data_IF_226143799491
#
_entry.id   IF_226143799491
#
_cell.length_a   1.000
_cell.length_b   1.000
_cell.length_c   1.000
_cell.angle_alpha   90.00
_cell.angle_beta   90.00
_cell.angle_gamma   90.00
#
_symmetry.space_group_name_H-M   'P 1'
#
loop_
_entity.id
_entity.type
_entity.pdbx_description
1 polymer ?
#
# COMPACT_ATOMS: atom_id res chain seq x y z
N UNK A 1 16.13 41.38 0.88
CA UNK A 1 16.52 39.91 1.08
C UNK A 1 15.60 38.79 0.94
N UNK A 2 15.46 38.27 -0.06
CA UNK A 2 14.47 37.49 -0.37
C UNK A 2 15.28 36.38 -0.26
N UNK A 3 14.97 35.48 0.92
CA UNK A 3 15.49 34.64 1.32
C UNK A 3 14.76 33.23 0.63
N UNK A 4 15.57 32.99 -0.46
CA UNK A 4 14.74 32.22 -1.14
C UNK A 4 15.61 30.82 -0.42
N UNK A 5 14.34 30.22 0.35
CA UNK A 5 14.83 28.92 0.64
C UNK A 5 14.44 28.26 -0.45
N UNK A 6 15.00 27.16 -1.02
CA UNK A 6 14.77 26.28 -2.02
C UNK A 6 14.15 25.20 -0.94
N UNK A 7 13.03 25.24 -0.89
CA UNK A 7 12.33 24.27 0.27
C UNK A 7 12.41 23.03 -0.14
N UNK A 8 13.47 22.37 -0.41
CA UNK A 8 13.67 21.22 -0.86
C UNK A 8 12.38 19.65 -0.23
N UNK A 9 11.84 19.34 -0.71
CA UNK A 9 10.79 18.62 -0.06
C UNK A 9 11.76 17.06 0.39
N UNK A 10 11.26 16.48 1.26
CA UNK A 10 11.97 15.76 2.04
C UNK A 10 11.83 14.19 1.58
N UNK A 11 13.09 13.69 0.98
CA UNK A 11 12.89 12.80 0.02
C UNK A 11 13.27 11.50 0.20
N UNK A 12 13.36 11.42 1.74
CA UNK A 12 13.94 10.22 2.66
C UNK A 12 12.25 9.46 3.03
N UNK A 13 11.47 10.48 3.81
CA UNK A 13 10.94 9.97 4.91
C UNK A 13 9.54 10.75 4.69
N UNK A 14 8.03 10.07 4.23
CA UNK A 14 7.01 10.19 4.00
C UNK A 14 6.39 10.33 5.35
N UNK A 15 5.58 11.58 5.94
CA UNK A 15 4.91 11.32 7.52
C UNK A 15 3.66 10.87 7.18
N UNK A 16 3.73 10.46 8.55
CA UNK A 16 2.27 9.48 8.29
C UNK A 16 0.98 10.29 8.65
N UNK A 17 0.82 11.64 9.21
CA UNK A 17 0.04 12.76 9.32
C UNK A 17 -0.14 13.44 8.35
N UNK A 18 -0.52 12.94 6.73
CA UNK A 18 -0.82 13.66 6.08
C UNK A 18 -2.16 13.98 5.92
N UNK A 19 -3.43 15.02 5.70
CA UNK A 19 -4.14 15.35 5.48
C UNK A 19 -5.28 14.49 4.33
N UNK A 20 -5.09 13.11 4.24
CA UNK A 20 -5.46 12.58 2.92
C UNK A 20 -6.14 11.24 4.22
N UNK A 21 -7.50 11.30 3.47
CA UNK A 21 -8.28 10.35 4.11
C UNK A 21 -8.17 8.74 4.28
N UNK A 22 -7.92 8.29 5.77
CA UNK A 22 -7.62 7.22 6.21
C UNK A 22 -8.13 5.71 5.61
N UNK A 23 -9.01 6.00 4.79
CA UNK A 23 -10.00 5.17 4.48
C UNK A 23 -10.09 5.16 3.37
N UNK A 24 -9.26 5.40 2.46
CA UNK A 24 -8.70 4.64 1.10
C UNK A 24 -7.21 4.02 0.85
N UNK A 25 -6.88 2.94 0.10
CA UNK A 25 -5.40 2.37 -0.19
C UNK A 25 -5.10 3.66 -1.15
N UNK A 26 -3.56 3.94 -0.26
CA UNK A 26 -3.30 5.50 -1.02
C UNK A 26 -1.69 5.31 -1.55
N UNK A 27 -1.05 5.51 -2.30
CA UNK A 27 0.15 5.88 -2.15
C UNK A 27 0.88 7.21 -1.87
N UNK A 28 1.78 7.16 -1.36
CA UNK A 28 2.35 8.73 -1.29
C UNK A 28 4.45 8.97 -1.62
N UNK A 29 4.59 9.48 -2.37
CA UNK A 29 6.16 9.70 -2.61
C UNK A 29 6.16 11.59 -2.19
N UNK A 30 7.50 11.68 -2.09
CA UNK A 30 8.09 12.94 -2.46
C UNK A 30 8.09 13.69 -3.36
N UNK A 31 7.07 14.71 -3.75
CA UNK A 31 7.24 15.30 -4.93
C UNK A 31 6.19 16.29 -4.91
N UNK A 32 6.09 17.54 -5.56
CA UNK A 32 5.68 18.67 -6.37
C UNK A 32 4.67 18.72 -7.28
N UNK A 33 4.92 17.57 -7.60
CA UNK A 33 3.93 17.88 -9.10
C UNK A 33 2.94 16.93 -9.67
N UNK A 34 1.73 17.02 -9.06
CA UNK A 34 0.32 15.95 -9.23
C UNK A 34 0.40 15.43 -10.76
N UNK A 35 1.45 16.00 -11.62
CA UNK A 35 1.66 15.65 -13.17
C UNK A 35 2.91 14.96 -13.23
N UNK A 36 3.60 14.71 -12.47
CA UNK A 36 4.68 13.61 -12.50
C UNK A 36 4.07 12.14 -13.58
N UNK A 37 5.06 12.10 -14.81
CA UNK A 37 4.80 10.58 -15.14
C UNK A 37 4.34 9.53 -14.66
N UNK A 38 5.55 9.38 -13.85
CA UNK A 38 6.01 8.00 -13.36
C UNK A 38 4.48 7.73 -12.49
N UNK A 39 4.13 8.99 -11.74
CA UNK A 39 3.08 8.82 -10.67
C UNK A 39 1.89 9.09 -11.34
N UNK A 40 1.35 9.61 -12.51
CA UNK A 40 0.55 9.33 -13.16
C UNK A 40 -0.22 8.19 -13.74
N UNK A 41 1.37 7.61 -14.20
CA UNK A 41 0.84 6.31 -14.91
C UNK A 41 0.90 5.13 -13.88
N UNK A 42 1.43 5.22 -12.62
CA UNK A 42 1.17 4.39 -11.86
C UNK A 42 0.22 4.21 -10.82
N UNK A 43 -0.69 5.57 -10.92
CA UNK A 43 -2.12 6.02 -10.09
C UNK A 43 -2.96 5.98 -11.47
N UNK A 44 -2.47 5.50 -12.55
CA UNK A 44 -4.54 5.63 -13.29
C UNK A 44 -4.78 4.43 -13.30
N UNK A 45 -6.55 4.44 -13.06
CA UNK A 45 -7.11 6.18 -13.50
C UNK A 45 -7.49 6.77 -12.70
N UNK A 46 -6.81 6.46 -11.54
CA UNK A 46 -6.90 7.53 -10.58
C UNK A 46 -6.09 8.89 -10.19
N UNK A 47 -7.01 9.88 -9.71
CA UNK A 47 -6.31 11.13 -9.92
C UNK A 47 -4.85 11.70 -9.15
N UNK A 48 -3.93 11.95 -9.55
CA UNK A 48 -2.99 12.39 -8.40
C UNK A 48 -2.56 13.61 -7.80
N UNK A 49 -2.79 13.81 -6.30
CA UNK A 49 -2.63 15.10 -5.87
C UNK A 49 -1.69 14.98 -4.87
N UNK A 50 -1.35 16.67 -4.96
CA UNK A 50 0.09 17.21 -4.13
C UNK A 50 -0.94 17.86 -2.56
N UNK A 51 -0.06 17.49 -1.78
CA UNK A 51 -0.86 17.48 0.00
C UNK A 51 0.95 18.22 0.51
N UNK A 52 0.45 18.78 1.64
CA UNK A 52 1.62 20.17 2.13
C UNK A 52 2.86 20.62 0.70
N UNK A 53 2.51 20.70 -0.51
CA UNK A 53 3.63 21.28 -1.49
C UNK A 53 4.77 20.49 -1.47
N UNK A 54 4.93 19.11 -0.96
CA UNK A 54 5.60 18.27 -1.24
C UNK A 54 5.12 16.82 -1.04
N UNK A 55 4.55 16.43 -1.19
CA UNK A 55 3.90 14.90 -0.96
C UNK A 55 2.24 14.89 -2.14
N UNK A 56 3.10 14.10 -3.24
CA UNK A 56 2.91 13.97 -4.15
C UNK A 56 1.61 12.21 -4.05
N UNK A 57 0.39 12.18 -3.76
CA UNK A 57 -0.55 10.81 -3.45
C UNK A 57 -1.62 10.28 -4.97
N UNK A 58 -1.62 9.12 -4.58
CA UNK A 58 -2.70 8.91 -5.12
C UNK A 58 -3.92 7.49 -4.55
N UNK A 59 -5.10 7.73 -4.97
CA UNK A 59 -5.83 6.42 -4.44
C UNK A 59 -5.13 5.06 -5.08
N UNK A 60 -4.61 3.96 -4.52
CA UNK A 60 -4.94 2.43 -5.28
C UNK A 60 -5.80 1.68 -4.88
N UNK A 61 -6.47 1.03 -6.50
CA UNK A 61 -7.15 -0.08 -5.86
C UNK A 61 -6.47 -1.38 -5.23
N UNK A 62 -7.46 -1.92 -4.72
CA UNK A 62 -6.91 -2.95 -4.14
C UNK A 62 -6.73 -3.27 -2.56
N UNK A 63 -6.75 -4.80 -2.51
CA UNK A 63 -7.73 -5.40 -0.98
C UNK A 63 -6.72 -5.94 -0.08
N UNK A 64 -5.23 -6.34 -1.11
CA UNK A 64 -3.99 -6.40 -0.21
C UNK A 64 -3.01 -6.04 -0.14
N UNK A 65 -2.27 -5.63 1.01
CA UNK A 65 -0.88 -4.93 1.03
C UNK A 65 0.18 -5.61 0.19
N UNK A 66 0.55 -6.79 0.41
CA UNK A 66 1.65 -7.28 -0.27
C UNK A 66 1.19 -7.20 -1.84
N UNK A 67 0.14 -7.32 -2.21
CA UNK A 67 -0.40 -7.10 -3.58
C UNK A 67 0.23 -5.50 -4.47
N UNK A 68 -0.68 -4.92 -3.51
CA UNK A 68 -0.99 -3.52 -4.04
C UNK A 68 0.65 -2.73 -3.86
N UNK A 69 1.84 -3.22 -2.68
CA UNK A 69 2.60 -2.44 -2.76
C UNK A 69 3.56 -3.30 -3.96
N UNK A 70 3.38 -4.70 -4.20
CA UNK A 70 4.60 -4.96 -5.44
C UNK A 70 4.06 -4.80 -6.72
N UNK A 71 2.44 -4.52 -7.10
CA UNK A 71 2.22 -3.48 -7.93
C UNK A 71 2.50 -2.40 -8.21
N UNK A 72 2.57 -1.52 -7.37
CA UNK A 72 2.80 -0.03 -7.52
C UNK A 72 4.13 -0.06 -7.70
N UNK A 73 5.40 -0.73 -6.94
CA UNK A 73 6.79 -0.62 -6.92
C UNK A 73 7.19 -1.08 -8.19
N UNK A 74 6.26 -2.36 -8.60
CA UNK A 74 6.68 -2.85 -10.13
C UNK A 74 6.43 -1.71 -11.01
N UNK A 75 5.68 -0.99 -10.92
CA UNK A 75 5.12 0.43 -12.08
C UNK A 75 6.33 1.24 -11.73
N UNK A 76 6.62 1.65 -10.60
CA UNK A 76 7.30 2.82 -10.26
C UNK A 76 8.56 2.65 -10.96
N UNK A 77 9.24 0.94 -10.44
CA UNK A 77 10.75 0.98 -11.82
C UNK A 77 10.50 0.85 -13.00
N UNK A 78 8.94 0.65 -13.49
CA UNK A 78 8.72 0.69 -14.95
C UNK A 78 8.87 2.14 -15.76
N UNK A 79 8.37 2.70 -14.45
CA UNK A 79 8.27 4.35 -15.13
C UNK A 79 9.50 5.12 -15.00
N UNK A 80 10.42 4.01 -14.65
CA UNK A 80 12.17 4.98 -14.50
C UNK A 80 11.69 6.09 -13.75
N UNK A 81 11.25 6.01 -12.06
CA UNK A 81 11.35 6.42 -11.23
C UNK A 81 12.41 7.02 -10.81
N UNK A 82 13.01 8.00 -10.75
CA UNK A 82 14.63 9.02 -10.77
C UNK A 82 14.69 8.73 -8.83
N UNK A 83 14.78 7.56 -8.19
CA UNK A 83 15.22 6.89 -6.81
C UNK A 83 16.69 8.04 -6.43
N UNK A 84 17.46 8.72 -7.43
CA UNK A 84 18.20 10.01 -7.10
C UNK A 84 17.24 11.28 -6.44
N UNK A 85 15.96 11.29 -6.91
CA UNK A 85 15.76 12.48 -6.29
C UNK A 85 14.71 12.19 -5.57
N UNK A 86 13.98 11.04 -4.85
CA UNK A 86 13.19 10.65 -4.17
C UNK A 86 13.14 9.26 -4.34
N UNK A 87 13.18 8.88 -2.56
CA UNK A 87 13.22 7.20 -1.98
C UNK A 87 12.48 7.08 -1.06
N UNK A 88 11.80 7.74 -0.75
CA UNK A 88 10.47 7.78 0.28
C UNK A 88 9.21 7.02 -0.89
N UNK A 89 8.80 6.27 -0.36
CA UNK A 89 7.09 5.20 -0.70
C UNK A 89 6.62 4.91 0.54
N UNK A 90 5.38 5.51 0.57
CA UNK A 90 4.53 5.38 1.38
C UNK A 90 3.44 4.65 1.34
N UNK A 91 2.72 3.83 1.48
CA UNK A 91 1.69 2.94 0.55
C UNK A 91 0.73 2.73 2.35
N UNK A 92 -0.05 3.22 2.46
CA UNK A 92 -1.35 3.30 3.43
C UNK A 92 -2.47 2.08 2.78
N UNK A 93 -2.98 1.52 3.52
CA UNK A 93 -4.19 0.26 3.37
C UNK A 93 -5.17 0.75 3.95
N UNK A 94 -6.24 1.01 3.19
CA UNK A 94 -7.69 1.28 4.14
C UNK A 94 -7.67 -0.31 4.32
N UNK A 95 -8.08 -0.29 5.71
CA UNK A 95 -8.16 -1.47 6.95
C UNK A 95 -8.86 -2.18 6.09
N UNK A 96 -8.63 -3.60 5.35
CA UNK A 96 -9.31 -4.56 6.47
C UNK A 96 -8.23 -4.76 7.51
N UNK A 97 -8.99 -4.53 8.57
CA UNK A 97 -8.22 -4.96 9.76
C UNK A 97 -7.31 -6.60 9.64
N UNK A 98 -6.68 -6.53 9.35
CA UNK A 98 -5.36 -7.78 9.78
C UNK A 98 -6.53 -8.44 11.34
N UNK A 99 -7.77 -8.95 10.93
CA UNK A 99 -7.79 -9.70 11.92
C UNK A 99 -6.93 -10.94 11.29
N UNK A 100 -5.95 -11.05 12.64
CA UNK A 100 -5.10 -12.23 12.85
C UNK A 100 -5.57 -13.25 13.34
N UNK A 101 -7.08 -13.41 12.88
CA UNK A 101 -7.93 -14.43 14.14
C UNK A 101 -7.64 -16.18 13.16
N UNK A 102 -6.97 -16.32 12.01
CA UNK A 102 -6.45 -17.50 11.53
C UNK A 102 -5.44 -18.01 12.70
N UNK A 103 -5.78 -17.85 13.96
CA UNK A 103 -5.58 -18.46 14.63
C UNK A 103 -5.83 -20.37 14.75
N UNK A 104 -5.39 -21.43 13.96
CA UNK A 104 -6.11 -22.54 12.93
C UNK A 104 -5.91 -23.24 14.92
N UNK A 105 -6.97 -22.56 15.47
CA UNK A 105 -7.07 -23.74 16.10
C UNK A 105 -7.71 -25.36 15.65
N UNK A 106 -6.94 -26.16 15.76
CA UNK A 106 -6.68 -27.25 15.90
C UNK A 106 -7.38 -27.83 17.40
N UNK A 107 -8.50 -27.62 17.91
CA UNK A 107 -9.68 -28.15 18.42
C UNK A 107 -9.73 -29.59 18.41
N UNK A 108 -9.44 -30.02 18.71
CA UNK A 108 -9.50 -31.52 18.91
C UNK A 108 -11.25 -31.76 18.87
N UNK A 109 -10.90 -32.76 17.41
CA UNK A 109 -12.60 -33.26 17.28
C UNK A 109 -11.69 -34.97 17.69
N UNK A 110 -11.78 -35.63 18.91
CA UNK A 110 -12.01 -37.21 19.15
C UNK A 110 -13.31 -37.39 19.84
N UNK A 111 -13.53 -38.93 19.49
CA UNK A 111 -14.86 -39.88 19.60
C UNK A 111 -15.87 -39.76 18.68
N UNK A 112 -15.66 -40.40 18.12
CA UNK A 112 -15.75 -42.69 18.43
C UNK A 112 -17.59 -43.19 17.98
N UNK A 113 -17.49 -44.22 17.13
CA UNK A 113 -18.87 -44.91 17.10
C UNK A 113 -18.29 -45.43 16.11
N UNK A 114 -17.27 -47.03 16.58
CA UNK A 114 -18.43 -48.30 17.04
C UNK A 114 -18.80 -49.35 16.09
N UNK A 115 -18.11 -50.62 16.53
CA UNK A 115 -18.13 -51.63 15.50
C UNK A 115 -19.61 -52.15 14.50
N UNK A 116 -18.90 -52.85 13.58
CA UNK A 116 -20.17 -53.31 13.35
C UNK A 116 -19.42 -54.63 11.74
N UNK A 117 -18.85 -55.89 12.56
CA UNK A 117 -18.29 -57.02 12.04
C UNK A 117 -19.29 -57.60 11.06
N UNK A 118 -19.21 -58.68 10.02
CA UNK A 118 -19.04 -59.51 9.28
C UNK A 118 -20.11 -59.25 8.20
N UNK A 119 -20.12 -59.51 6.89
CA UNK A 119 -20.14 -60.52 6.38
C UNK A 119 -19.65 -60.69 4.97
N UNK A 120 -19.15 -61.89 4.40
CA UNK A 120 -18.46 -62.72 3.12
C UNK A 120 -19.81 -62.27 1.80
N UNK A 121 -19.44 -62.20 0.78
CA UNK A 121 -20.12 -62.54 -0.13
C UNK A 121 -19.60 -62.58 -1.70
#
# INVERSE_FOLDING_TARGET
MSNSSTSSCPTNLVPVDLPIPHNLTYAVIPGTNASDPWMVDCCHPSPVHVVNTCWEWCQLNGTNEDDVSSDFNACMITSKRNLSQSNGVLIHMSGTTSNSNNRATFAGMALVALTASVVLF
#
